data_IF_784830367924
#
_entry.id   IF_784830367924
#
_cell.length_a   1.000
_cell.length_b   1.000
_cell.length_c   1.000
_cell.angle_alpha   90.00
_cell.angle_beta   90.00
_cell.angle_gamma   90.00
#
_symmetry.space_group_name_H-M   'P 1'
#
loop_
_entity.id
_entity.type
_entity.pdbx_description
1 polymer ?
#
# COMPACT_ATOMS: atom_id res chain seq x y z
N UNK A 1 -19.88 -1.75 3.58
CA UNK A 1 -19.69 -0.65 4.48
C UNK A 1 -18.55 0.41 4.22
N UNK A 2 -18.63 1.64 4.16
CA UNK A 2 -17.48 2.25 4.06
C UNK A 2 -17.99 3.75 4.86
N UNK A 3 -16.46 4.70 5.25
CA UNK A 3 -16.30 6.00 5.36
C UNK A 3 -17.44 7.02 4.61
N UNK A 4 -18.42 7.19 4.78
CA UNK A 4 -19.55 7.83 3.70
C UNK A 4 -19.02 9.48 3.81
N UNK A 5 -17.75 10.01 4.47
CA UNK A 5 -17.74 11.28 4.21
C UNK A 5 -16.29 11.16 3.05
N UNK A 6 -16.34 9.68 2.43
CA UNK A 6 -14.74 9.33 1.77
C UNK A 6 -15.73 9.52 -0.17
N UNK A 7 -16.90 8.99 0.33
CA UNK A 7 -18.11 8.92 -0.71
C UNK A 7 -18.96 10.06 -1.34
N UNK A 8 -18.37 10.82 -2.55
CA UNK A 8 -19.07 11.73 -3.49
C UNK A 8 -20.36 10.95 -3.85
N UNK A 9 -21.45 12.82 -3.82
CA UNK A 9 -22.76 12.33 -4.27
C UNK A 9 -22.17 11.78 -5.90
N UNK A 10 -21.47 12.47 -6.16
CA UNK A 10 -21.71 11.48 -8.07
C UNK A 10 -21.00 9.89 -8.09
N UNK A 11 -20.05 10.02 -7.10
CA UNK A 11 -20.25 8.48 -6.98
C UNK A 11 -21.06 7.33 -7.07
N UNK A 12 -21.69 8.09 -5.62
CA UNK A 12 -23.29 7.41 -5.27
C UNK A 12 -24.10 7.13 -6.62
N UNK A 13 -23.92 8.27 -7.28
CA UNK A 13 -25.06 8.22 -8.52
C UNK A 13 -24.62 7.18 -9.76
N UNK A 14 -23.29 6.64 -9.95
CA UNK A 14 -23.11 6.06 -10.68
C UNK A 14 -22.93 4.31 -9.91
N UNK A 15 -23.39 4.47 -9.00
CA UNK A 15 -23.82 3.09 -8.60
C UNK A 15 -25.00 2.54 -7.61
N UNK A 16 -26.20 3.05 -8.45
CA UNK A 16 -27.43 3.10 -8.36
C UNK A 16 -28.35 2.02 -7.67
N UNK A 17 -27.19 0.68 -7.62
CA UNK A 17 -27.77 -0.64 -7.49
C UNK A 17 -26.80 -0.70 -5.98
N UNK A 18 -25.92 0.21 -5.76
CA UNK A 18 -24.97 -0.22 -4.21
C UNK A 18 -25.73 0.53 -3.31
N UNK A 19 -26.15 -0.25 -2.14
CA UNK A 19 -26.31 0.41 -0.83
C UNK A 19 -25.05 0.62 0.03
N UNK A 20 -24.60 1.98 0.60
CA UNK A 20 -23.86 2.40 0.70
C UNK A 20 -23.70 2.69 2.54
N UNK A 21 -23.47 1.62 3.26
CA UNK A 21 -23.25 1.67 4.63
C UNK A 21 -22.34 2.44 5.74
N UNK A 22 -22.94 3.39 6.48
CA UNK A 22 -21.56 3.79 7.02
C UNK A 22 -20.82 2.56 8.45
N UNK A 23 -19.55 2.35 7.61
CA UNK A 23 -18.63 1.48 8.82
C UNK A 23 -18.84 1.86 10.28
N UNK A 24 -19.20 3.07 11.01
CA UNK A 24 -19.68 2.93 12.29
C UNK A 24 -20.81 1.87 12.42
N UNK A 25 -21.24 1.93 11.45
CA UNK A 25 -22.81 1.39 12.03
C UNK A 25 -22.51 -0.28 11.64
N UNK A 26 -21.63 -0.59 11.44
CA UNK A 26 -21.68 -2.12 10.47
C UNK A 26 -21.79 -3.08 11.76
N UNK A 27 -21.57 -3.16 13.15
CA UNK A 27 -21.92 -3.91 14.46
C UNK A 27 -23.76 -3.85 14.57
N UNK A 28 -24.36 -2.78 14.34
CA UNK A 28 -25.53 -2.26 14.49
C UNK A 28 -26.45 -3.06 13.67
N UNK A 29 -25.56 -2.59 12.01
CA UNK A 29 -26.55 -3.84 10.91
C UNK A 29 -26.54 -4.99 11.44
N UNK A 30 -25.51 -5.85 11.64
CA UNK A 30 -25.13 -7.01 11.69
C UNK A 30 -26.00 -7.61 12.66
N UNK A 31 -26.43 -6.85 13.57
CA UNK A 31 -26.86 -7.20 15.02
C UNK A 31 -28.62 -7.49 15.07
N UNK A 32 -29.18 -6.88 13.51
CA UNK A 32 -30.26 -7.13 13.41
C UNK A 32 -30.36 -8.31 12.31
N UNK A 33 -29.31 -8.95 11.66
CA UNK A 33 -29.94 -10.22 10.62
C UNK A 33 -29.93 -11.29 11.77
N UNK A 34 -30.81 -12.00 11.48
CA UNK A 34 -30.90 -13.85 12.10
C UNK A 34 -31.23 -14.76 10.84
N UNK A 35 -30.99 -15.71 11.84
CA UNK A 35 -31.20 -16.98 11.17
C UNK A 35 -30.61 -17.43 9.39
N UNK A 36 -29.52 -16.30 9.41
CA UNK A 36 -28.83 -16.44 8.12
C UNK A 36 -27.34 -17.14 8.23
N UNK A 37 -26.80 -17.94 7.03
CA UNK A 37 -25.31 -18.34 7.44
C UNK A 37 -24.96 -17.12 6.84
N UNK A 38 -23.24 -16.86 7.53
CA UNK A 38 -22.22 -16.16 6.72
C UNK A 38 -21.04 -16.96 6.73
N UNK A 39 -20.84 -16.40 5.32
CA UNK A 39 -19.46 -16.78 5.01
C UNK A 39 -18.09 -15.74 5.85
N UNK A 40 -17.36 -16.60 6.37
CA UNK A 40 -15.79 -15.91 6.91
C UNK A 40 -14.87 -15.95 7.20
N UNK A 41 -13.77 -15.57 7.04
CA UNK A 41 -12.40 -15.92 6.63
C UNK A 41 -11.97 -15.50 8.15
N UNK A 42 -11.71 -16.35 8.92
CA UNK A 42 -11.40 -16.14 10.35
C UNK A 42 -10.15 -15.23 10.65
N UNK A 43 -9.16 -15.24 9.58
CA UNK A 43 -7.57 -14.95 9.74
C UNK A 43 -7.70 -13.86 9.61
N UNK A 44 -8.60 -12.84 8.47
CA UNK A 44 -9.23 -11.51 8.66
C UNK A 44 -10.31 -11.00 9.12
N UNK A 45 -11.44 -11.84 9.35
CA UNK A 45 -12.65 -11.30 10.40
C UNK A 45 -12.29 -10.91 11.61
N UNK A 46 -12.52 -9.54 12.14
CA UNK A 46 -12.45 -8.99 13.36
C UNK A 46 -13.37 -10.16 14.65
N UNK A 47 -12.73 -10.04 15.34
CA UNK A 47 -13.39 -11.16 16.53
C UNK A 47 -14.99 -10.84 16.87
N UNK A 48 -14.73 -8.93 17.08
CA UNK A 48 -16.07 -8.23 17.21
C UNK A 48 -17.28 -8.36 16.57
N UNK A 49 -16.82 -8.71 15.03
CA UNK A 49 -17.90 -8.99 14.06
C UNK A 49 -18.59 -10.65 14.14
N UNK A 50 -17.43 -11.49 14.27
CA UNK A 50 -17.51 -13.06 14.89
C UNK A 50 -18.70 -12.68 15.66
N UNK A 51 -18.40 -12.25 16.61
CA UNK A 51 -19.18 -12.50 17.98
C UNK A 51 -20.75 -11.87 17.87
N UNK A 52 -21.22 -11.03 17.50
CA UNK A 52 -22.35 -10.37 16.87
C UNK A 52 -22.98 -11.12 16.10
N UNK A 53 -22.54 -11.66 15.12
CA UNK A 53 -22.85 -12.86 14.07
C UNK A 53 -23.11 -14.09 14.33
N UNK A 54 -22.74 -14.66 15.45
CA UNK A 54 -22.96 -15.96 16.24
C UNK A 54 -23.98 -15.79 17.65
N UNK A 55 -24.53 -14.74 17.85
CA UNK A 55 -25.36 -14.52 18.57
C UNK A 55 -26.88 -15.22 17.78
N UNK A 56 -26.73 -14.49 16.83
CA UNK A 56 -28.51 -15.05 15.76
C UNK A 56 -28.37 -15.87 14.45
N UNK A 57 -27.14 -16.34 14.09
CA UNK A 57 -26.77 -16.43 12.90
C UNK A 57 -25.46 -17.57 13.08
N UNK A 58 -25.56 -18.33 12.11
CA UNK A 58 -24.10 -19.40 11.51
C UNK A 58 -23.31 -18.72 10.69
N UNK A 59 -22.04 -19.20 10.95
CA UNK A 59 -20.62 -18.96 10.41
C UNK A 59 -20.35 -19.98 9.40
N UNK A 60 -20.30 -20.14 7.98
CA UNK A 60 -19.21 -20.71 7.50
C UNK A 60 -17.95 -20.28 7.62
N UNK A 61 -16.73 -21.17 8.10
CA UNK A 61 -15.75 -20.87 7.92
C UNK A 61 -15.21 -21.07 6.07
N UNK A 62 -14.97 -20.53 5.56
CA UNK A 62 -14.19 -20.50 4.24
C UNK A 62 -13.19 -19.07 4.08
N UNK A 63 -12.17 -19.00 3.31
CA UNK A 63 -10.95 -17.62 2.63
C UNK A 63 -12.39 -17.10 2.13
N UNK A 64 -11.64 -15.70 2.26
CA UNK A 64 -12.54 -14.70 1.52
C UNK A 64 -12.28 -14.83 0.08
N UNK A 65 -13.68 -15.18 -0.64
CA UNK A 65 -13.04 -15.13 -1.96
C UNK A 65 -13.10 -13.91 -2.61
N UNK A 66 -13.17 -12.49 -2.54
CA UNK A 66 -12.49 -11.63 -3.00
C UNK A 66 -10.67 -11.52 -3.13
N UNK A 67 -10.09 -12.18 -2.37
CA UNK A 67 -8.58 -12.55 -2.82
C UNK A 67 -8.28 -13.15 -3.74
N UNK A 68 -8.87 -13.94 -4.45
CA UNK A 68 -9.16 -15.14 -5.73
C UNK A 68 -9.11 -13.78 -6.26
N UNK A 69 -10.32 -13.61 -6.77
CA UNK A 69 -11.01 -12.47 -7.85
C UNK A 69 -10.04 -10.97 -7.65
N UNK A 70 -9.72 -11.01 -7.23
CA UNK A 70 -8.22 -9.74 -6.90
C UNK A 70 -7.02 -10.12 -7.30
N UNK A 71 -6.54 -11.29 -6.92
CA UNK A 71 -5.34 -11.82 -7.52
C UNK A 71 -4.99 -12.16 -9.22
N UNK A 72 -6.40 -12.17 -9.72
CA UNK A 72 -6.21 -12.58 -11.42
C UNK A 72 -6.58 -11.04 -11.59
N UNK A 73 -6.02 -10.22 -12.11
CA UNK A 73 -6.08 -9.07 -12.74
C UNK A 73 -6.42 -8.80 -14.46
N UNK A 74 -8.05 -7.81 -14.88
CA UNK A 74 -8.04 -7.86 -15.55
C UNK A 74 -7.12 -7.23 -16.81
N UNK A 75 -7.49 -7.48 -18.34
CA UNK A 75 -6.19 -6.62 -19.56
C UNK A 75 -6.48 -6.05 -19.32
N UNK A 76 -6.73 -4.82 -18.40
CA UNK A 76 -6.50 -3.08 -17.90
C UNK A 76 -5.88 -3.24 -16.92
N UNK A 77 -6.22 -3.45 -16.18
CA UNK A 77 -5.14 -3.57 -14.81
C UNK A 77 -3.63 -4.13 -14.89
N UNK A 78 -3.62 -5.57 -15.79
CA UNK A 78 -2.45 -5.56 -16.28
C UNK A 78 -1.75 -4.57 -17.20
N UNK A 79 -2.43 -3.87 -18.09
CA UNK A 79 -1.64 -2.74 -19.02
C UNK A 79 -1.57 -1.41 -18.39
N UNK A 80 -1.92 -1.13 -17.21
CA UNK A 80 -1.78 0.08 -16.54
C UNK A 80 -0.45 -0.49 -15.14
N UNK A 81 -0.84 -1.86 -15.14
CA UNK A 81 0.79 -2.62 -14.39
C UNK A 81 2.04 -2.04 -14.99
N UNK A 82 2.06 -2.69 -16.18
CA UNK A 82 3.33 -2.24 -17.23
C UNK A 82 3.75 -1.17 -17.62
N UNK A 83 2.46 -0.23 -17.90
CA UNK A 83 2.64 1.20 -17.70
C UNK A 83 3.31 1.76 -16.50
N UNK A 84 2.86 1.49 -14.90
CA UNK A 84 2.96 1.69 -14.12
C UNK A 84 4.76 1.53 -13.70
N UNK A 85 5.03 0.50 -14.42
CA UNK A 85 6.88 -0.26 -14.37
C UNK A 85 7.43 0.60 -15.15
N UNK A 86 7.31 0.75 -16.16
CA UNK A 86 7.62 1.42 -17.39
C UNK A 86 8.35 2.98 -16.76
N UNK A 87 7.69 3.61 -15.90
CA UNK A 87 7.50 4.52 -15.68
C UNK A 87 8.81 5.23 -14.13
N UNK A 88 8.29 3.95 -13.59
CA UNK A 88 9.26 3.76 -12.58
C UNK A 88 10.58 3.23 -12.51
N UNK A 89 10.76 2.28 -13.47
CA UNK A 89 12.12 1.66 -14.23
C UNK A 89 12.92 2.90 -14.90
N UNK A 90 12.11 4.03 -15.48
CA UNK A 90 12.68 5.65 -15.96
C UNK A 90 13.07 6.46 -15.14
N UNK A 91 12.57 6.26 -13.84
CA UNK A 91 12.64 7.10 -12.54
C UNK A 91 14.27 6.76 -11.60
N UNK A 92 14.18 5.26 -11.50
CA UNK A 92 14.99 4.35 -10.79
C UNK A 92 16.03 4.16 -11.68
N UNK A 93 16.07 4.34 -12.83
CA UNK A 93 17.60 3.70 -13.55
C UNK A 93 18.03 5.68 -13.53
N UNK A 94 17.12 6.52 -13.65
CA UNK A 94 18.01 7.66 -13.76
C UNK A 94 18.72 8.41 -12.55
N UNK A 95 18.16 7.81 -11.28
CA UNK A 95 18.23 7.78 -9.63
C UNK A 95 19.26 6.70 -9.55
N UNK A 96 20.05 5.77 -10.42
CA UNK A 96 21.45 5.15 -9.61
C UNK A 96 22.19 5.57 -11.19
N UNK A 97 21.88 6.21 -12.03
CA UNK A 97 23.20 6.81 -13.08
C UNK A 97 23.04 8.54 -12.06
N UNK A 98 22.64 8.60 -11.24
CA UNK A 98 22.81 9.99 -10.64
C UNK A 98 23.86 9.68 -9.59
N UNK A 99 23.09 8.98 -9.01
CA UNK A 99 24.03 7.77 -7.55
C UNK A 99 25.19 7.75 -7.97
N UNK A 100 25.67 7.08 -8.95
CA UNK A 100 27.06 6.30 -9.74
C UNK A 100 27.47 7.71 -9.77
N UNK A 101 27.30 8.65 -10.43
CA UNK A 101 27.84 10.30 -10.93
C UNK A 101 28.29 11.17 -9.59
N UNK A 102 27.49 11.29 -8.95
CA UNK A 102 27.62 11.72 -8.04
C UNK A 102 28.43 11.38 -6.15
N UNK A 103 27.84 10.30 -5.92
CA UNK A 103 28.94 9.30 -4.92
C UNK A 103 29.99 9.98 -4.18
N UNK A 104 31.19 10.15 -5.10
CA UNK A 104 32.12 10.73 -5.14
C UNK A 104 32.75 11.93 -4.88
N UNK A 105 31.40 12.93 -5.33
CA UNK A 105 31.80 14.18 -5.85
C UNK A 105 30.99 14.82 -4.87
N UNK A 106 30.16 14.58 -3.91
CA UNK A 106 28.90 15.24 -2.30
C UNK A 106 28.85 14.11 -1.55
N UNK A 107 28.85 14.89 -0.48
CA UNK A 107 27.86 13.81 0.56
C UNK A 107 26.47 14.20 0.17
N UNK A 108 26.48 12.51 0.05
CA UNK A 108 24.91 11.36 -0.03
C UNK A 108 24.41 11.11 1.26
N UNK A 109 23.57 11.11 1.89
CA UNK A 109 22.95 10.43 3.16
C UNK A 109 21.65 9.49 2.71
N UNK A 110 21.27 8.90 3.48
CA UNK A 110 20.04 7.89 3.37
C UNK A 110 19.17 9.01 3.02
N UNK A 111 18.19 9.33 3.62
CA UNK A 111 17.66 10.70 3.68
C UNK A 111 17.54 11.32 2.27
N UNK A 112 18.74 11.80 1.75
CA UNK A 112 18.79 12.88 0.43
C UNK A 112 19.05 11.66 -0.74
N UNK A 113 19.84 10.81 -0.46
CA UNK A 113 18.56 9.61 -1.79
C UNK A 113 17.75 9.43 -2.28
N UNK A 114 17.24 8.94 -0.98
CA UNK A 114 15.78 8.66 -0.83
C UNK A 114 14.62 9.96 -1.22
N UNK A 115 15.43 11.16 -1.03
CA UNK A 115 14.20 12.11 -1.66
C UNK A 115 14.32 12.18 -2.93
N UNK A 116 16.10 12.03 -3.39
CA UNK A 116 16.32 12.51 -4.73
C UNK A 116 15.75 11.48 -5.67
N UNK A 117 15.28 9.81 -5.30
CA UNK A 117 14.46 8.89 -6.27
C UNK A 117 13.12 9.59 -6.31
N UNK A 118 12.42 9.99 -5.05
CA UNK A 118 11.16 10.72 -5.10
C UNK A 118 11.37 11.90 -5.81
N UNK A 119 11.96 12.77 -5.82
CA UNK A 119 11.94 13.51 -6.95
C UNK A 119 12.27 13.44 -8.37
N UNK A 120 13.14 12.31 -8.57
CA UNK A 120 12.85 11.63 -10.43
C UNK A 120 11.43 11.36 -10.07
N UNK A 121 10.92 10.27 -9.59
CA UNK A 121 9.15 9.85 -9.43
C UNK A 121 8.35 10.87 -10.02
N UNK A 122 8.47 12.10 -9.13
CA UNK A 122 7.85 13.27 -9.48
C UNK A 122 7.68 14.40 -10.66
N UNK A 123 9.01 13.79 -11.86
CA UNK A 123 8.63 14.55 -12.74
C UNK A 123 7.73 13.85 -13.68
N UNK A 124 7.23 12.70 -13.75
CA UNK A 124 6.14 12.09 -14.32
C UNK A 124 4.92 12.34 -13.69
N UNK A 125 4.05 13.40 -14.53
CA UNK A 125 2.43 13.51 -14.45
C UNK A 125 1.85 12.77 -13.76
N UNK A 126 1.72 11.12 -14.32
CA UNK A 126 1.24 10.06 -13.54
C UNK A 126 1.30 10.13 -12.28
N UNK A 127 2.19 10.48 -11.87
CA UNK A 127 3.17 9.62 -10.23
C UNK A 127 1.58 10.70 -9.35
N UNK A 128 1.19 9.91 -8.11
CA UNK A 128 0.39 9.83 -7.51
C UNK A 128 1.21 9.70 -6.05
N UNK A 129 1.60 8.73 -5.64
CA UNK A 129 2.41 8.72 -4.24
C UNK A 129 3.07 7.36 -3.98
N UNK A 130 4.32 7.18 -3.18
CA UNK A 130 4.54 5.76 -3.45
C UNK A 130 3.67 4.59 -2.31
N UNK A 131 4.02 3.71 -2.78
CA UNK A 131 3.41 2.33 -2.31
C UNK A 131 3.39 2.35 -0.97
N UNK A 132 4.76 2.80 -0.92
CA UNK A 132 5.75 2.45 0.62
C UNK A 132 6.56 3.73 1.07
N UNK A 133 6.85 4.06 2.09
CA UNK A 133 8.28 5.12 2.14
C UNK A 133 9.40 4.04 1.87
N UNK A 134 10.33 4.57 1.17
CA UNK A 134 11.33 4.14 0.67
C UNK A 134 12.09 4.10 1.88
N UNK A 135 12.77 2.84 1.55
CA UNK A 135 13.84 2.33 2.53
C UNK A 135 15.27 2.45 2.04
N UNK A 136 15.95 3.11 2.87
CA UNK A 136 17.11 3.49 2.25
C UNK A 136 17.97 3.98 3.33
N UNK A 137 19.42 2.30 3.06
CA UNK A 137 19.83 2.45 4.06
C UNK A 137 21.38 1.91 3.89
N UNK A 138 22.38 2.65 4.36
CA UNK A 138 23.61 2.14 4.53
C UNK A 138 24.69 1.73 5.80
N UNK A 139 25.95 0.60 5.00
CA UNK A 139 25.86 -0.34 6.12
C UNK A 139 25.59 -0.87 7.22
N UNK A 140 25.30 -0.58 8.37
CA UNK A 140 24.55 -1.11 9.29
C UNK A 140 23.30 -0.96 9.32
N UNK A 141 22.74 0.56 8.65
CA UNK A 141 21.40 0.37 8.49
C UNK A 141 20.80 -0.74 7.24
N UNK A 142 21.89 -0.81 6.56
CA UNK A 142 21.32 -1.81 5.30
C UNK A 142 20.71 -3.46 5.99
N UNK A 143 20.95 -3.51 7.54
CA UNK A 143 21.10 -5.00 7.77
C UNK A 143 19.53 -5.04 8.49
N UNK A 144 19.18 -3.68 8.28
CA UNK A 144 17.90 -3.44 9.53
C UNK A 144 16.74 -3.99 8.34
N UNK A 145 15.43 -4.83 8.26
CA UNK A 145 14.68 -5.11 7.92
C UNK A 145 13.69 -3.56 8.76
N UNK A 146 12.69 -3.11 7.05
CA UNK A 146 11.62 -2.12 7.23
C UNK A 146 12.40 -1.08 7.79
N UNK A 147 13.74 -0.82 7.62
CA UNK A 147 14.83 0.38 8.06
C UNK A 147 14.02 1.63 7.59
N UNK A 148 13.52 2.66 8.45
CA UNK A 148 13.34 3.85 7.99
C UNK A 148 14.44 5.04 8.22
N UNK A 149 14.85 5.90 7.75
CA UNK A 149 16.22 6.71 8.03
C UNK A 149 15.33 7.73 8.50
N UNK A 150 16.12 8.17 9.71
CA UNK A 150 15.36 9.31 10.24
C UNK A 150 16.72 10.61 10.55
N UNK A 151 16.16 11.56 11.23
CA UNK A 151 17.28 12.57 11.49
C UNK A 151 18.40 12.41 12.53
N UNK A 152 17.67 11.59 13.35
CA UNK A 152 19.07 11.16 14.28
C UNK A 152 19.60 9.49 13.80
N UNK A 153 19.08 9.02 12.95
CA UNK A 153 19.55 7.35 12.56
C UNK A 153 20.22 7.26 11.28
N UNK A 154 20.19 8.78 10.14
CA UNK A 154 20.81 9.06 8.93
C UNK A 154 21.93 9.17 8.98
N UNK A 155 22.54 8.19 8.25
CA UNK A 155 24.15 8.18 7.47
C UNK A 155 24.17 8.24 6.75
N UNK A 156 25.59 8.84 5.68
CA UNK A 156 26.34 9.33 4.85
C UNK A 156 26.64 7.87 4.03
N UNK A 157 26.24 8.03 2.43
CA UNK A 157 26.80 6.97 2.06
C UNK A 157 28.24 6.92 1.88
N UNK A 158 29.33 5.85 1.80
CA UNK A 158 30.40 6.04 2.15
C UNK A 158 31.20 4.56 1.34
N UNK A 159 31.84 4.36 0.13
CA UNK A 159 32.87 3.62 -0.30
C UNK A 159 32.87 2.27 0.74
N UNK A 160 32.45 1.42 0.12
CA UNK A 160 33.26 0.11 0.86
C UNK A 160 31.96 -0.55 1.73
N UNK A 161 30.87 0.78 1.99
CA UNK A 161 29.58 -0.04 2.13
C UNK A 161 28.18 -0.67 1.53
N UNK A 162 27.50 -1.37 1.33
CA UNK A 162 26.55 -1.66 1.02
C UNK A 162 25.34 -0.64 0.98
N UNK A 163 24.81 -0.03 0.05
CA UNK A 163 23.78 0.94 0.19
C UNK A 163 22.60 -0.06 -0.35
N UNK A 164 21.39 -0.28 0.56
CA UNK A 164 20.38 -1.03 0.36
C UNK A 164 19.08 -0.05 0.13
N UNK A 165 18.64 -0.09 -0.72
CA UNK A 165 16.80 0.71 -1.16
C UNK A 165 16.36 0.03 -2.05
N UNK A 166 14.74 0.12 -1.42
CA UNK A 166 13.50 -0.74 -1.57
C UNK A 166 12.82 0.74 -1.68
N UNK A 167 11.56 0.31 -2.48
CA UNK A 167 11.07 1.79 -3.03
C UNK A 167 10.08 1.34 -3.77
#
# INVERSE_FOLDING_TARGET
FCDLKKITYNFKKKFYNIEFINIETTGKYLSKISQKKFIVDKNTCSHYFEDIILKKNKILELSDPIYNLKAIKNKKEIQNIKKAHIYDGIALTKYLFWLKDNFLKKKITELSASEKLLEFRKRNSKFKYLSFPTISGTGPNAAVIHYKATKKTNRTLNSGNIYLVDS
#
